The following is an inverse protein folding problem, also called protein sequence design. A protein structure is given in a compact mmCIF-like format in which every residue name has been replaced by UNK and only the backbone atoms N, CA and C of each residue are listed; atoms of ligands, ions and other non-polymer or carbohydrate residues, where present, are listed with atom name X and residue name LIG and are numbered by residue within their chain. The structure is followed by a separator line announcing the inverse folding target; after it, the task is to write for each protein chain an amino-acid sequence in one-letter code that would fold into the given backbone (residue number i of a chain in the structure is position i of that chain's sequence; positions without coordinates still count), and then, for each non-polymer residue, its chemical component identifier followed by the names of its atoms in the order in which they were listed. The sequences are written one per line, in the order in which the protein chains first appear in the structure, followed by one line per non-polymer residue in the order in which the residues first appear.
data_IF_450403940255
#
_entry.id   IF_450403940255
#
_cell.length_a   1.000
_cell.length_b   1.000
_cell.length_c   1.000
_cell.angle_alpha   90.00
_cell.angle_beta   90.00
_cell.angle_gamma   90.00
#
_symmetry.space_group_name_H-M   'P 1'
#
loop_
_entity.id
_entity.type
_entity.pdbx_description
1 polymer ?
#
# COMPACT_ATOMS: atom_id res chain seq x y z
N UNK A 1 -1.78 20.72 2.53
CA UNK A 1 -1.53 19.14 1.37
C UNK A 1 -0.62 18.44 1.84
N UNK A 2 -0.96 17.49 1.74
CA UNK A 2 0.32 15.75 1.67
C UNK A 2 0.04 15.25 0.48
N UNK A 3 1.28 15.15 -0.16
CA UNK A 3 0.87 14.22 -1.18
C UNK A 3 0.33 12.66 -1.01
N UNK A 4 -0.29 12.20 -1.60
CA UNK A 4 -0.87 11.24 -2.11
C UNK A 4 -1.87 10.86 -0.75
N UNK A 5 -2.18 11.82 0.02
CA UNK A 5 -3.12 12.08 1.12
C UNK A 5 -4.36 13.11 0.93
N UNK A 6 -3.44 13.88 1.10
CA UNK A 6 -4.90 15.24 0.38
C UNK A 6 -4.37 16.00 -0.47
N UNK A 7 -5.16 16.67 -1.86
CA UNK A 7 -5.28 17.73 -2.41
C UNK A 7 -5.32 19.24 -2.01
N UNK A 8 -4.51 20.39 -2.42
CA UNK A 8 -5.43 21.56 -1.80
C UNK A 8 -6.42 21.90 -1.46
N UNK A 9 -7.15 21.80 -2.17
CA UNK A 9 -8.83 21.27 -2.39
C UNK A 9 -9.89 20.27 -1.24
N UNK A 10 -9.20 19.51 -0.73
CA UNK A 10 -9.43 18.57 -0.28
C UNK A 10 -8.84 18.44 1.86
N UNK A 11 -7.82 19.43 1.75
CA UNK A 11 -6.96 19.18 2.78
C UNK A 11 -7.58 19.81 4.16
N UNK A 12 -9.18 20.48 4.22
CA UNK A 12 -9.46 21.06 5.21
C UNK A 12 -10.79 20.29 5.25
N UNK A 13 -11.25 18.98 3.92
CA UNK A 13 -12.36 18.75 3.72
C UNK A 13 -12.11 16.89 4.23
N UNK A 14 -11.53 16.45 5.06
CA UNK A 14 -10.79 15.25 5.29
C UNK A 14 -11.11 14.89 6.79
N UNK A 15 -11.57 14.36 7.55
CA UNK A 15 -11.72 13.49 8.55
C UNK A 15 -10.13 12.82 9.05
N UNK A 16 -9.53 13.12 10.31
CA UNK A 16 -8.38 12.77 10.44
C UNK A 16 -8.14 10.74 10.35
N UNK A 17 -9.44 10.59 10.51
CA UNK A 17 -9.23 9.24 9.98
C UNK A 17 -9.21 9.00 8.59
N UNK A 18 -9.97 9.40 7.88
CA UNK A 18 -9.71 9.59 6.28
C UNK A 18 -8.29 9.97 5.64
N UNK A 19 -7.72 11.15 6.58
CA UNK A 19 -6.33 11.19 6.57
C UNK A 19 -5.35 9.53 6.61
N UNK A 20 -5.42 8.99 7.62
CA UNK A 20 -5.32 7.95 8.36
C UNK A 20 -5.20 6.73 7.26
N UNK A 21 -5.95 6.59 6.53
CA UNK A 21 -6.35 5.37 5.52
C UNK A 21 -5.81 5.97 4.41
N UNK A 22 -5.76 6.92 3.86
CA UNK A 22 -4.99 7.61 2.36
C UNK A 22 -3.35 7.95 2.94
N UNK A 23 -2.88 7.55 4.21
CA UNK A 23 -0.89 7.24 4.58
C UNK A 23 -0.89 5.97 4.04
N UNK A 24 -1.82 5.28 5.14
CA UNK A 24 -1.56 4.12 4.77
C UNK A 24 -1.82 3.47 3.03
N UNK A 25 -2.80 3.71 2.04
CA UNK A 25 -2.51 3.15 0.80
C UNK A 25 -1.71 4.11 0.39
N UNK A 26 -1.00 5.13 0.44
CA UNK A 26 -0.11 5.87 0.04
C UNK A 26 1.61 5.24 0.29
N UNK A 27 1.75 4.66 1.33
CA UNK A 27 2.67 3.94 2.09
C UNK A 27 2.72 2.42 1.79
N UNK A 28 1.42 1.65 1.64
CA UNK A 28 1.94 0.63 0.38
C UNK A 28 2.04 0.64 -0.82
N UNK A 29 1.66 1.73 -1.76
CA UNK A 29 1.72 2.16 -3.01
C UNK A 29 3.54 2.20 -3.23
N UNK A 30 3.91 3.09 -2.13
CA UNK A 30 5.09 3.30 -2.39
C UNK A 30 6.46 2.17 -1.80
N UNK A 31 5.68 0.91 -1.14
CA UNK A 31 6.16 -0.09 -1.09
C UNK A 31 6.36 -1.19 -2.02
N UNK A 32 5.25 -1.14 -2.74
CA UNK A 32 5.23 -2.17 -4.33
C UNK A 32 5.73 -1.31 -5.49
N UNK A 33 6.08 0.11 -5.13
CA UNK A 33 7.03 0.56 -6.33
C UNK A 33 7.86 0.10 -5.92
N UNK A 34 9.03 0.05 -4.59
CA UNK A 34 9.73 -0.03 -4.28
C UNK A 34 10.40 -1.46 -4.47
N UNK A 35 9.17 -2.18 -5.05
CA UNK A 35 9.83 -3.86 -4.84
C UNK A 35 9.14 -4.18 -7.06
N UNK A 36 9.47 -2.73 -7.10
CA UNK A 36 8.61 -2.94 -8.80
C UNK A 36 7.45 -4.05 -8.77
N UNK A 37 6.21 -4.28 -8.00
CA UNK A 37 4.88 -4.31 -7.62
C UNK A 37 3.89 -3.02 -8.26
N UNK A 38 2.63 -4.23 -8.36
CA UNK A 38 1.74 -3.09 -8.88
C UNK A 38 0.51 -3.81 -7.46
N UNK A 39 0.23 -2.27 -6.62
CA UNK A 39 -0.55 -2.05 -5.94
C UNK A 39 -1.90 -2.15 -6.36
N UNK A 40 -2.44 -1.46 -7.39
CA UNK A 40 -3.60 -1.42 -7.40
C UNK A 40 -4.20 -2.34 -8.63
N UNK A 41 -5.71 -2.94 -8.12
CA UNK A 41 -6.02 -3.74 -9.20
C UNK A 41 -5.97 -5.07 -9.14
N UNK A 42 -6.37 -6.03 -9.94
CA UNK A 42 -6.97 -7.67 -9.98
C UNK A 42 -5.06 -7.84 -9.26
N UNK A 43 -3.97 -7.35 -9.94
CA UNK A 43 -2.97 -7.63 -9.49
C UNK A 43 -2.68 -8.03 -8.04
N UNK A 44 -2.97 -7.11 -7.21
CA UNK A 44 -2.79 -7.32 -5.82
C UNK A 44 -2.90 -8.66 -5.07
N UNK A 45 -4.01 -9.32 -5.43
CA UNK A 45 -4.38 -11.01 -4.77
C UNK A 45 -3.42 -11.84 -5.24
N UNK A 46 -2.82 -11.91 -6.62
CA UNK A 46 -1.42 -12.58 -6.92
C UNK A 46 -0.50 -12.58 -6.21
N UNK A 47 -0.25 -11.09 -6.31
CA UNK A 47 1.03 -10.59 -5.54
C UNK A 47 0.92 -11.04 -3.85
N UNK A 48 0.05 -10.79 -3.26
CA UNK A 48 -0.61 -11.36 -1.75
C UNK A 48 -0.08 -12.82 -2.02
N UNK A 49 -0.20 -13.41 -2.86
CA UNK A 49 -0.06 -14.50 -2.63
C UNK A 49 1.22 -15.52 -2.77
N UNK A 50 1.99 -14.57 -3.54
CA UNK A 50 3.97 -14.38 -4.10
C UNK A 50 4.41 -14.69 -2.66
N UNK A 51 3.79 -13.32 -2.17
CA UNK A 51 4.30 -12.76 -0.80
C UNK A 51 4.05 -14.40 0.52
N UNK A 52 3.02 -14.67 0.53
CA UNK A 52 2.88 -15.19 1.39
C UNK A 52 3.49 -16.98 1.31
N UNK A 53 2.95 -17.40 -0.22
CA UNK A 53 4.18 -18.29 -0.75
C UNK A 53 5.79 -17.98 -0.30
N UNK A 54 6.38 -17.12 -0.74
CA UNK A 54 7.77 -16.62 -0.79
C UNK A 54 8.15 -16.78 0.90
N UNK A 55 6.96 -16.34 1.73
CA UNK A 55 7.02 -16.17 3.37
C UNK A 55 7.33 -17.79 4.10
N UNK A 56 6.19 -18.47 3.53
CA UNK A 56 6.25 -20.11 3.68
C UNK A 56 7.50 -20.48 3.54
N UNK A 57 7.66 -20.52 2.28
CA UNK A 57 9.18 -21.00 1.98
C UNK A 57 10.29 -21.10 2.59
N UNK A 58 10.80 -19.29 3.34
CA UNK A 58 11.82 -19.09 4.02
C UNK A 58 11.72 -19.48 5.16
N UNK A 59 10.36 -20.13 5.76
CA UNK A 59 10.56 -20.69 7.00
C UNK A 59 10.52 -21.84 7.41
N UNK A 60 10.38 -22.80 6.01
CA UNK A 60 10.08 -24.27 5.92
C UNK A 60 12.31 -24.48 5.86
N UNK A 61 12.85 -23.51 5.52
CA UNK A 61 14.15 -23.30 5.08
C UNK A 61 15.51 -22.93 5.91
N UNK A 62 14.60 -22.95 7.46
CA UNK A 62 15.23 -22.05 8.28
C UNK A 62 14.74 -22.61 9.76
#
# INVERSE_FOLDING_TARGET
YSRGVSCPHCYDKKTDAQRKRFLEREKQVQLAKARGEEHIGSAITEIHQRHKEMKYKKRQSQ
#
